data_IF_002787434493
#
_entry.id   IF_002787434493
#
_cell.length_a   1.000
_cell.length_b   1.000
_cell.length_c   1.000
_cell.angle_alpha   90.00
_cell.angle_beta   90.00
_cell.angle_gamma   90.00
#
_symmetry.space_group_name_H-M   'P 1'
#
loop_
_entity.id
_entity.type
_entity.pdbx_description
1 polymer ?
#
# COMPACT_ATOMS: atom_id res chain seq x y z
N UNK A 1 3.74 19.86 -12.02
CA UNK A 1 3.78 18.38 -12.31
C UNK A 1 3.71 18.35 -14.36
N UNK A 2 5.19 17.75 -14.26
CA UNK A 2 4.99 17.28 -15.42
C UNK A 2 4.71 15.63 -16.28
N UNK A 3 4.02 15.53 -16.44
CA UNK A 3 3.40 14.13 -16.55
C UNK A 3 3.95 13.50 -17.76
N UNK A 4 4.63 13.80 -18.35
CA UNK A 4 5.68 13.81 -19.37
C UNK A 4 6.80 12.94 -18.85
N UNK A 5 7.57 13.11 -17.70
CA UNK A 5 8.18 12.52 -16.68
C UNK A 5 8.01 11.10 -15.83
N UNK A 6 6.56 10.89 -15.99
CA UNK A 6 6.15 9.41 -15.44
C UNK A 6 6.72 8.60 -15.89
N UNK A 7 7.65 7.64 -15.22
CA UNK A 7 7.85 6.50 -16.00
C UNK A 7 6.64 6.22 -16.22
N UNK A 8 6.28 5.67 -17.59
CA UNK A 8 5.50 4.24 -17.80
C UNK A 8 6.18 3.30 -17.64
N UNK A 9 6.94 2.81 -16.49
CA UNK A 9 7.78 1.47 -16.42
C UNK A 9 6.64 0.54 -16.47
N UNK A 10 6.51 -0.21 -17.11
CA UNK A 10 5.13 -1.69 -17.07
C UNK A 10 5.54 -2.18 -16.22
N UNK A 11 7.05 -2.50 -15.28
CA UNK A 11 7.66 -3.18 -14.74
C UNK A 11 7.00 -2.92 -13.00
N UNK A 12 6.72 -1.48 -13.01
CA UNK A 12 5.70 -1.44 -11.43
C UNK A 12 4.49 -2.16 -11.51
N UNK A 13 3.66 -2.15 -12.16
CA UNK A 13 2.12 -2.44 -12.37
C UNK A 13 2.68 -3.94 -12.38
N UNK A 14 3.24 -4.39 -13.50
CA UNK A 14 3.61 -5.65 -13.61
C UNK A 14 3.81 -6.74 -11.73
N UNK A 15 5.05 -5.70 -11.82
CA UNK A 15 5.47 -6.15 -9.67
C UNK A 15 4.49 -6.13 -9.41
N UNK A 16 3.35 -5.60 -8.62
CA UNK A 16 2.15 -4.82 -8.18
C UNK A 16 1.31 -6.50 -8.80
N UNK A 17 0.82 -6.57 -9.40
CA UNK A 17 -0.09 -7.94 -9.81
C UNK A 17 0.37 -8.92 -9.54
N UNK A 18 1.60 -9.08 -10.28
CA UNK A 18 2.78 -10.35 -9.52
C UNK A 18 2.59 -10.76 -8.04
N UNK A 19 3.00 -9.69 -7.14
CA UNK A 19 2.57 -9.79 -6.04
C UNK A 19 1.18 -9.82 -5.34
N UNK A 20 -0.04 -9.33 -5.75
CA UNK A 20 -0.92 -9.37 -5.41
C UNK A 20 -1.69 -10.45 -5.69
N UNK A 21 -0.59 -11.61 -6.67
CA UNK A 21 -1.57 -13.00 -7.19
C UNK A 21 -2.43 -12.86 -7.78
N UNK A 22 -2.62 -13.83 -8.82
CA UNK A 22 -3.75 -14.37 -9.74
C UNK A 22 -4.92 -15.25 -8.67
N UNK A 23 -4.32 -15.64 -7.64
CA UNK A 23 -4.85 -16.63 -6.98
C UNK A 23 -5.94 -16.14 -5.96
N UNK A 24 -6.68 -17.12 -5.86
CA UNK A 24 -8.17 -16.75 -4.53
C UNK A 24 -7.04 -17.22 -3.34
N UNK A 25 -6.04 -17.58 -2.63
CA UNK A 25 -5.54 -17.94 -1.59
C UNK A 25 -5.64 -16.83 -0.95
N UNK A 26 -5.05 -17.15 0.52
CA UNK A 26 -5.43 -16.44 1.67
C UNK A 26 -4.67 -15.19 1.54
N UNK A 27 -3.30 -15.41 1.25
CA UNK A 27 -2.05 -14.67 0.83
C UNK A 27 -2.29 -14.25 -0.40
N UNK A 28 -2.30 -13.81 -1.31
CA UNK A 28 -3.17 -13.31 -2.61
C UNK A 28 -4.32 -12.51 -1.80
N UNK A 29 -5.29 -12.56 -1.45
CA UNK A 29 -6.44 -12.11 -0.58
C UNK A 29 -5.23 -10.77 -0.07
N UNK A 30 -4.72 -10.92 1.17
CA UNK A 30 -3.91 -10.06 1.87
C UNK A 30 -3.23 -9.78 1.10
N UNK A 31 -2.10 -9.78 -0.22
CA UNK A 31 -1.50 -8.96 -0.31
C UNK A 31 -1.83 -7.57 -1.54
N UNK A 32 -3.11 -8.21 -1.97
CA UNK A 32 -4.03 -6.94 -2.43
C UNK A 32 -4.40 -6.08 -1.59
N UNK A 33 -5.31 -6.64 -0.77
CA UNK A 33 -5.66 -5.50 0.58
C UNK A 33 -4.70 -4.60 1.27
N UNK A 34 -3.34 -5.23 0.72
CA UNK A 34 -2.07 -4.44 1.50
C UNK A 34 -1.66 -3.36 0.25
N UNK A 35 -1.64 -4.02 -0.95
CA UNK A 35 -1.64 -3.46 -2.31
C UNK A 35 -2.43 -2.02 -2.10
N UNK A 36 -4.05 -2.04 -1.85
CA UNK A 36 -4.57 -0.80 -2.25
C UNK A 36 -4.72 0.06 -1.05
N UNK A 37 -4.07 -0.13 -0.08
CA UNK A 37 -3.84 0.56 1.20
C UNK A 37 -2.69 1.18 0.85
N UNK A 38 -1.44 0.84 0.65
CA UNK A 38 -0.38 1.21 0.39
C UNK A 38 -0.97 2.08 -1.20
N UNK A 39 -1.75 2.21 -1.97
CA UNK A 39 -2.18 3.00 -3.18
C UNK A 39 -2.82 3.98 -2.69
N UNK A 40 -4.00 3.90 -1.41
CA UNK A 40 -4.85 4.43 -1.11
C UNK A 40 -4.01 5.47 -0.10
N UNK A 41 -2.82 5.34 0.75
CA UNK A 41 -2.00 6.49 1.74
C UNK A 41 -1.14 7.47 0.56
N UNK A 42 -1.07 6.58 -0.28
CA UNK A 42 -0.15 7.80 -1.38
C UNK A 42 -1.09 9.11 -1.57
N UNK A 43 -1.94 8.06 -2.49
CA UNK A 43 -3.24 8.92 -3.58
C UNK A 43 -3.66 10.31 -2.05
N UNK A 44 -3.81 9.98 -0.75
CA UNK A 44 -4.32 10.79 0.62
C UNK A 44 -2.60 11.76 0.60
N UNK A 45 -2.00 11.70 0.92
CA UNK A 45 -0.66 12.51 0.68
C UNK A 45 -0.45 13.53 -0.14
N UNK A 46 -1.03 12.79 -1.61
CA UNK A 46 -1.04 13.31 -2.89
C UNK A 46 -1.88 14.88 -2.97
N UNK A 47 -3.00 14.29 -2.32
CA UNK A 47 -4.16 15.48 -1.99
C UNK A 47 -3.88 16.40 -1.06
N UNK A 48 -3.42 16.00 0.26
CA UNK A 48 -2.98 16.93 0.99
C UNK A 48 -1.75 17.56 0.78
N UNK A 49 -0.77 17.07 -0.19
CA UNK A 49 0.17 18.11 -0.76
C UNK A 49 0.05 18.98 -1.99
N UNK A 50 -1.48 18.60 -3.04
CA UNK A 50 -1.82 19.40 -3.68
C UNK A 50 -3.02 20.77 -3.29
N UNK A 51 -3.91 20.02 -2.72
CA UNK A 51 -4.92 21.31 -1.85
C UNK A 51 -4.45 21.69 -0.72
N UNK A 52 -3.79 21.35 -0.22
CA UNK A 52 -3.45 21.69 1.17
C UNK A 52 -1.75 22.77 1.32
N UNK A 53 -1.25 22.45 0.18
CA UNK A 53 0.26 22.56 0.43
C UNK A 53 0.92 21.44 1.41
N UNK A 54 0.62 20.78 2.01
CA UNK A 54 0.98 20.17 3.23
C UNK A 54 1.95 18.72 2.48
N UNK A 55 3.21 19.07 2.64
CA UNK A 55 4.11 17.50 2.36
C UNK A 55 4.28 16.75 3.29
N UNK A 56 4.63 15.70 3.47
CA UNK A 56 5.00 14.55 4.23
C UNK A 56 6.52 13.76 3.65
N UNK A 57 7.44 13.00 4.85
CA UNK A 57 8.50 12.64 3.64
C UNK A 57 8.03 11.28 3.97
N UNK A 58 8.77 10.39 2.89
CA UNK A 58 8.90 9.25 2.67
C UNK A 58 8.43 8.42 3.62
N UNK A 59 9.51 8.74 4.56
CA UNK A 59 9.56 7.75 5.94
C UNK A 59 8.58 7.87 6.58
N UNK A 60 7.78 9.33 6.76
CA UNK A 60 6.02 9.15 7.48
C UNK A 60 5.31 8.56 6.63
N UNK A 61 5.11 8.43 5.22
CA UNK A 61 4.14 7.97 4.60
C UNK A 61 4.23 6.28 4.69
N UNK A 62 5.05 5.51 4.96
CA UNK A 62 5.68 4.65 5.74
C UNK A 62 4.76 4.26 6.68
N UNK A 63 5.54 4.94 7.90
CA UNK A 63 5.00 4.76 8.97
C UNK A 63 3.19 4.80 8.97
N UNK A 64 2.68 5.49 8.40
CA UNK A 64 1.39 5.80 8.28
C UNK A 64 0.60 4.48 7.85
N UNK A 65 1.40 4.23 6.60
CA UNK A 65 0.87 2.94 5.92
C UNK A 65 0.70 1.68 7.01
N UNK A 66 2.08 1.36 8.33
CA UNK A 66 1.96 0.66 9.11
C UNK A 66 1.27 0.75 10.01
N UNK A 67 0.86 1.86 10.73
CA UNK A 67 -0.47 2.38 11.30
C UNK A 67 -1.98 1.95 10.77
N UNK A 68 -2.13 1.77 9.86
CA UNK A 68 -3.26 1.81 8.75
C UNK A 68 -3.64 0.09 8.86
N UNK A 69 -2.46 -0.87 8.60
CA UNK A 69 -2.20 -1.67 8.25
C UNK A 69 -2.77 -2.84 10.19
N UNK A 70 -2.28 -2.05 11.14
CA UNK A 70 -2.15 -2.27 12.19
C UNK A 70 -3.96 -2.28 12.77
N UNK A 71 -4.59 -1.00 12.48
CA UNK A 71 -5.89 -0.61 12.76
C UNK A 71 -6.77 -2.10 11.40
N UNK A 72 -6.52 -1.91 10.45
CA UNK A 72 -7.47 -2.68 9.47
C UNK A 72 -7.18 -3.94 10.11
N UNK A 73 -6.22 -4.58 10.46
CA UNK A 73 -5.89 -6.03 11.65
C UNK A 73 -6.69 -5.85 12.07
N UNK A 74 -6.59 -4.90 13.69
CA UNK A 74 -7.44 -5.08 14.91
C UNK A 74 -9.33 -4.49 14.22
N UNK A 75 -9.44 -4.34 13.32
CA UNK A 75 -10.88 -4.09 12.97
C UNK A 75 -11.16 -5.59 12.16
N UNK A 76 -10.23 -6.31 11.98
CA UNK A 76 -10.39 -8.09 11.32
C UNK A 76 -10.48 -8.49 9.85
N UNK A 77 -9.57 -7.54 9.48
CA UNK A 77 -9.25 -7.75 8.15
C UNK A 77 -7.93 -8.88 8.31
N UNK A 78 -8.92 -10.12 8.24
CA UNK A 78 -8.28 -11.30 8.48
C UNK A 78 -7.12 -12.00 7.11
N UNK A 79 -7.12 -11.75 6.23
CA UNK A 79 -6.20 -12.01 5.27
C UNK A 79 -5.24 -11.16 5.23
N UNK A 80 -4.99 -9.91 5.71
CA UNK A 80 -4.13 -8.75 5.96
C UNK A 80 -3.79 -9.23 7.10
N UNK A 81 -4.25 -9.87 7.98
CA UNK A 81 -3.59 -10.21 8.98
C UNK A 81 -2.35 -10.95 9.02
N UNK A 82 -3.07 -12.11 8.47
CA UNK A 82 -2.29 -13.76 8.22
C UNK A 82 -1.03 -13.19 7.20
N UNK A 83 -0.86 -11.98 6.51
CA UNK A 83 0.28 -12.02 6.13
C UNK A 83 1.10 -11.27 6.64
N UNK A 84 0.99 -10.40 7.50
CA UNK A 84 1.45 -9.27 8.17
C UNK A 84 2.10 -10.11 9.72
N UNK A 85 1.25 -10.86 10.43
CA UNK A 85 2.00 -11.86 11.10
C UNK A 85 3.25 -12.81 11.03
N UNK A 86 3.11 -12.71 9.49
CA UNK A 86 4.37 -13.65 8.95
C UNK A 86 5.18 -12.63 8.89
N UNK A 87 5.30 -11.40 8.83
CA UNK A 87 6.89 -10.03 8.91
C UNK A 87 7.20 -9.96 10.54
N UNK A 88 6.05 -10.14 10.90
CA UNK A 88 6.50 -9.49 12.64
C UNK A 88 7.36 -10.22 12.97
N UNK A 89 7.37 -12.05 12.61
CA UNK A 89 8.24 -12.63 13.90
C UNK A 89 9.28 -12.76 12.90
N UNK A 90 10.09 -12.48 11.93
CA UNK A 90 10.97 -12.24 11.78
C UNK A 90 12.17 -10.77 12.00
#
# INVERSE_FOLDING_TARGET
MHPERWNTDSGMVDRFEKSAGKGTDVAAKGARSLAILVVWTIWCERNERIFNQQDITVARIVEDIKEFVRLWCMAGARHLSSIVARFISD
#
